data_IF_304528689722
#
_entry.id   IF_304528689722
#
_cell.length_a   1.000
_cell.length_b   1.000
_cell.length_c   1.000
_cell.angle_alpha   90.00
_cell.angle_beta   90.00
_cell.angle_gamma   90.00
#
_symmetry.space_group_name_H-M   'P 1'
#
loop_
_entity.id
_entity.type
_entity.pdbx_description
1 polymer ?
#
# COMPACT_ATOMS: atom_id res chain seq x y z
N UNK A 1 -14.74 5.78 2.71
CA UNK A 1 -15.38 4.11 1.88
C UNK A 1 -16.83 5.00 1.39
N UNK A 2 -17.15 5.91 1.85
CA UNK A 2 -18.83 6.26 1.22
C UNK A 2 -18.67 6.92 -0.18
N UNK A 3 -17.86 7.37 -0.69
CA UNK A 3 -17.79 7.76 -1.91
C UNK A 3 -17.25 6.63 -3.11
N UNK A 4 -16.52 5.93 -2.56
CA UNK A 4 -16.32 4.47 -3.49
C UNK A 4 -17.67 3.82 -4.14
N UNK A 5 -18.40 3.16 -2.94
CA UNK A 5 -19.35 2.83 -2.90
C UNK A 5 -20.38 3.11 -4.42
N UNK A 6 -20.45 4.41 -4.19
CA UNK A 6 -21.50 5.45 -5.39
C UNK A 6 -21.02 5.63 -6.64
N UNK A 7 -19.83 5.25 -6.65
CA UNK A 7 -19.11 5.73 -7.80
C UNK A 7 -18.21 4.68 -8.74
N UNK A 8 -18.07 3.62 -7.96
CA UNK A 8 -17.32 2.03 -9.05
C UNK A 8 -17.98 0.80 -7.57
N UNK A 9 -19.03 0.64 -7.76
CA UNK A 9 -19.79 -0.58 -6.72
C UNK A 9 -18.96 -2.02 -6.60
N UNK A 10 -18.59 -2.01 -7.84
CA UNK A 10 -17.55 -3.27 -7.91
C UNK A 10 -16.59 -3.11 -7.21
N UNK A 11 -15.64 -2.16 -7.70
CA UNK A 11 -14.34 -1.81 -6.85
C UNK A 11 -13.90 -1.49 -5.26
N UNK A 12 -15.36 -1.11 -5.20
CA UNK A 12 -15.55 -1.26 -3.97
C UNK A 12 -15.50 -2.43 -3.25
N UNK A 13 -16.51 -3.32 -3.35
CA UNK A 13 -16.54 -4.84 -3.25
C UNK A 13 -15.97 -5.51 -3.38
N UNK A 14 -14.38 -5.17 -4.32
CA UNK A 14 -13.37 -5.48 -3.85
C UNK A 14 -12.26 -4.95 -2.84
N UNK A 15 -12.81 -4.08 -2.45
CA UNK A 15 -11.14 -3.67 -1.42
C UNK A 15 -12.07 -3.02 -0.10
N UNK A 16 -13.39 -3.79 0.05
CA UNK A 16 -13.85 -3.39 1.33
C UNK A 16 -13.30 -3.99 2.08
N UNK A 17 -12.42 -5.61 1.86
CA UNK A 17 -12.22 -6.45 2.67
C UNK A 17 -10.44 -6.01 3.02
N UNK A 18 -10.04 -4.61 2.49
CA UNK A 18 -8.74 -4.27 3.44
C UNK A 18 -8.72 -4.37 4.95
N UNK A 19 -8.13 -4.51 4.98
CA UNK A 19 -7.84 -4.77 6.55
C UNK A 19 -7.13 -3.90 7.26
N UNK A 20 -5.87 -3.19 6.75
CA UNK A 20 -4.74 -2.45 7.44
C UNK A 20 -4.77 -1.17 6.13
N UNK A 21 -4.92 -1.45 5.17
CA UNK A 21 -4.31 -0.36 4.01
C UNK A 21 -5.86 0.06 3.59
N UNK A 22 -5.67 1.72 3.09
CA UNK A 22 -6.94 2.14 2.48
C UNK A 22 -7.09 1.94 1.12
N UNK A 23 -8.28 1.89 0.57
CA UNK A 23 -8.31 1.51 -0.73
C UNK A 23 -7.40 2.67 -1.56
N UNK A 24 -6.53 2.29 -2.96
CA UNK A 24 -5.72 3.04 -3.67
C UNK A 24 -6.68 4.24 -4.48
N UNK A 25 -5.36 5.48 -4.16
CA UNK A 25 -5.71 6.45 -5.07
C UNK A 25 -4.95 6.58 -6.59
N UNK A 26 -5.97 5.70 -7.31
CA UNK A 26 -5.50 5.17 -8.45
C UNK A 26 -5.08 6.10 -9.50
N UNK A 27 -5.92 7.32 -9.16
CA UNK A 27 -5.53 8.75 -10.64
C UNK A 27 -4.43 9.17 -10.77
N UNK A 28 -3.85 9.33 -9.75
CA UNK A 28 -1.98 10.10 -9.48
C UNK A 28 -1.28 9.30 -10.17
N UNK A 29 -1.20 7.76 -9.94
CA UNK A 29 -0.37 6.76 -10.43
C UNK A 29 -0.57 6.65 -12.04
N UNK A 30 -1.60 6.45 -12.11
CA UNK A 30 -2.48 6.32 -13.72
C UNK A 30 -1.52 7.81 -14.48
N UNK A 31 -1.85 8.92 -13.98
CA UNK A 31 -1.57 9.60 -14.73
C UNK A 31 0.21 9.76 -14.43
N UNK A 32 1.06 9.64 -13.75
CA UNK A 32 2.34 9.80 -14.08
C UNK A 32 2.62 8.21 -15.15
N UNK A 33 1.83 6.88 -14.97
CA UNK A 33 2.53 6.12 -16.09
C UNK A 33 2.28 6.39 -17.45
N UNK A 34 0.78 7.16 -17.63
CA UNK A 34 0.32 7.60 -18.88
C UNK A 34 1.76 8.76 -19.12
N UNK A 35 2.31 9.55 -18.11
CA UNK A 35 2.85 10.82 -18.77
C UNK A 35 4.67 10.07 -18.99
N UNK A 36 5.06 9.34 -18.17
CA UNK A 36 6.10 8.19 -18.85
C UNK A 36 5.67 6.98 -19.15
N UNK A 37 5.83 6.76 -20.30
CA UNK A 37 5.05 4.99 -20.91
C UNK A 37 6.06 4.19 -20.69
N UNK A 38 7.49 4.52 -20.33
CA UNK A 38 8.37 3.43 -20.45
C UNK A 38 9.17 3.74 -18.97
N UNK A 39 8.44 3.90 -17.56
CA UNK A 39 8.91 4.21 -16.58
C UNK A 39 8.06 2.67 -15.33
N UNK A 40 9.17 2.02 -14.99
CA UNK A 40 9.19 1.15 -14.23
C UNK A 40 8.30 1.59 -13.08
N UNK A 41 7.45 0.80 -12.36
CA UNK A 41 6.34 0.79 -10.99
C UNK A 41 6.96 0.36 -9.79
N UNK A 42 7.32 0.96 -8.86
CA UNK A 42 7.77 0.43 -7.67
C UNK A 42 6.47 0.77 -6.50
N UNK A 43 6.48 -0.70 -6.05
CA UNK A 43 5.13 -0.19 -4.79
C UNK A 43 5.82 -0.44 -3.33
N UNK A 44 5.51 0.33 -2.74
CA UNK A 44 6.27 0.45 -0.97
C UNK A 44 5.64 0.42 -0.39
N UNK A 45 6.07 -0.18 0.48
CA UNK A 45 5.02 -0.18 2.07
C UNK A 45 5.88 -0.38 3.49
N UNK A 46 5.38 -0.27 4.43
CA UNK A 46 6.34 -0.43 5.66
C UNK A 46 5.18 -0.81 7.04
N UNK A 47 6.14 -1.63 7.81
CA UNK A 47 5.56 -1.56 9.23
C UNK A 47 5.70 -0.99 10.20
N UNK A 48 5.84 -0.65 11.08
CA UNK A 48 6.52 -0.46 12.67
C UNK A 48 6.94 1.12 12.83
N UNK A 49 6.44 1.88 11.86
CA UNK A 49 6.52 3.29 11.96
C UNK A 49 5.19 3.83 13.24
N UNK A 50 4.54 3.39 13.59
CA UNK A 50 3.56 3.81 14.19
C UNK A 50 3.75 4.31 15.62
N UNK A 51 3.19 5.36 15.86
CA UNK A 51 3.57 6.07 17.56
C UNK A 51 4.62 6.60 17.65
N UNK A 52 5.34 7.24 16.12
CA UNK A 52 6.88 7.60 16.29
C UNK A 52 6.38 9.46 15.98
N UNK A 53 4.97 10.03 16.19
CA UNK A 53 4.61 10.82 16.23
C UNK A 53 4.22 12.02 17.34
N UNK A 54 4.68 11.43 18.50
CA UNK A 54 4.80 11.70 20.06
C UNK A 54 5.82 12.00 20.22
N UNK A 55 6.62 12.81 21.31
CA UNK A 55 8.04 12.58 21.64
C UNK A 55 7.75 11.49 23.06
N UNK A 56 7.15 11.36 23.25
CA UNK A 56 6.52 10.08 24.75
C UNK A 56 7.25 8.81 23.80
N UNK A 57 6.41 8.76 22.63
CA UNK A 57 6.42 7.61 21.80
C UNK A 57 7.95 7.17 21.38
N UNK A 58 8.81 8.20 20.82
CA UNK A 58 10.18 8.33 20.43
C UNK A 58 10.82 7.39 21.57
N UNK A 59 10.34 8.50 22.68
CA UNK A 59 11.30 7.89 24.03
C UNK A 59 11.30 6.34 24.34
N UNK A 60 9.77 5.67 24.36
CA UNK A 60 9.50 4.75 24.43
C UNK A 60 9.88 3.46 23.83
N UNK A 61 10.11 3.76 22.38
CA UNK A 61 10.81 3.39 20.90
C UNK A 61 11.82 3.12 21.10
N UNK A 62 12.95 3.94 21.91
CA UNK A 62 14.55 4.10 21.72
C UNK A 62 14.90 3.04 22.91
N UNK A 63 13.98 2.45 23.55
CA UNK A 63 14.63 1.84 24.61
C UNK A 63 14.37 0.54 24.52
N UNK A 64 13.50 0.20 23.60
CA UNK A 64 13.84 -1.40 22.80
C UNK A 64 14.71 -1.95 21.93
N UNK A 65 15.21 -3.16 21.95
CA UNK A 65 16.05 -3.45 21.18
C UNK A 65 15.74 -4.49 20.01
N UNK A 66 15.29 -4.34 18.95
CA UNK A 66 14.48 -5.24 17.55
C UNK A 66 14.59 -4.21 16.77
N UNK A 67 13.93 -4.94 15.62
CA UNK A 67 14.31 -4.11 14.27
C UNK A 67 12.61 -3.16 14.32
N UNK A 68 12.53 -1.92 14.41
CA UNK A 68 11.69 -1.09 14.51
C UNK A 68 10.58 -0.84 13.47
N UNK A 69 10.93 -0.91 12.21
CA UNK A 69 10.21 -0.89 10.86
C UNK A 69 10.58 -1.97 9.99
N UNK A 70 10.02 -2.14 9.13
CA UNK A 70 10.02 -2.68 7.96
C UNK A 70 9.46 -2.15 6.98
N UNK A 71 10.46 -1.68 5.80
CA UNK A 71 10.12 -1.20 4.52
C UNK A 71 10.57 -2.18 3.56
N UNK A 72 9.72 -2.03 2.50
CA UNK A 72 9.70 -2.90 1.47
C UNK A 72 9.51 -2.38 0.20
N UNK A 73 10.56 -2.32 -0.89
CA UNK A 73 10.57 -2.52 -2.26
C UNK A 73 10.13 -3.07 -2.93
N UNK A 74 8.93 -3.46 -4.05
CA UNK A 74 9.05 -4.05 -5.22
C UNK A 74 8.91 -3.56 -6.32
N UNK A 75 9.88 -3.36 -7.00
CA UNK A 75 9.96 -3.12 -8.56
C UNK A 75 9.19 -3.53 -9.38
N UNK A 76 8.70 -3.30 -10.63
CA UNK A 76 8.05 -4.17 -11.36
C UNK A 76 8.01 -3.32 -12.90
N UNK A 77 8.50 -4.16 -13.93
CA UNK A 77 9.17 -4.18 -14.69
C UNK A 77 8.05 -3.37 -15.68
N UNK A 78 8.31 -2.35 -16.54
CA UNK A 78 7.03 -1.19 -17.21
C UNK A 78 6.05 -2.60 -17.90
N UNK A 79 6.47 -3.67 -18.69
CA UNK A 79 6.39 -4.70 -19.89
C UNK A 79 5.40 -5.33 -18.76
N UNK A 80 5.33 -5.51 -17.32
CA UNK A 80 4.57 -5.96 -16.54
C UNK A 80 3.24 -5.30 -16.15
N UNK A 81 3.22 -4.41 -16.42
CA UNK A 81 2.41 -2.98 -15.58
C UNK A 81 1.48 -2.92 -17.09
N UNK A 82 -0.30 -3.10 -16.47
CA UNK A 82 -0.98 -3.24 -17.78
C UNK A 82 -1.07 -1.50 -17.44
N UNK A 83 -1.55 -0.68 -18.61
CA UNK A 83 -1.80 0.63 -19.29
C UNK A 83 -3.06 1.11 -19.38
N UNK A 84 -3.61 2.05 -19.43
CA UNK A 84 -5.03 2.77 -19.33
C UNK A 84 -5.88 1.93 -18.49
N UNK A 85 -7.29 1.51 -18.43
CA UNK A 85 -7.88 1.09 -17.75
C UNK A 85 -7.75 -0.03 -16.92
N UNK A 86 -7.00 -0.90 -17.39
CA UNK A 86 -6.26 -2.14 -16.49
C UNK A 86 -5.22 -2.00 -15.76
N UNK A 87 -4.78 -1.06 -15.81
CA UNK A 87 -3.72 -0.10 -14.51
C UNK A 87 -4.59 -0.38 -13.22
N UNK A 88 -5.95 0.34 -13.24
CA UNK A 88 -6.62 0.28 -12.10
C UNK A 88 -6.70 -1.47 -11.06
N UNK A 89 -7.34 -1.82 -12.07
CA UNK A 89 -7.74 -3.61 -11.46
C UNK A 89 -6.18 -4.19 -11.02
N UNK A 90 -5.17 -4.01 -11.93
CA UNK A 90 -3.73 -4.00 -11.20
C UNK A 90 -3.31 -3.79 -10.07
N UNK A 91 -3.55 -2.68 -10.00
CA UNK A 91 -3.23 -1.97 -8.67
C UNK A 91 -3.94 -2.26 -7.51
N UNK A 92 -5.33 -2.30 -7.84
CA UNK A 92 -6.10 -3.13 -6.66
C UNK A 92 -5.87 -4.64 -5.87
N UNK A 93 -5.36 -5.29 -7.05
CA UNK A 93 -4.73 -6.46 -6.97
C UNK A 93 -3.83 -6.57 -6.06
N UNK A 94 -2.50 -5.86 -6.36
CA UNK A 94 -1.19 -5.97 -5.76
C UNK A 94 -1.20 -4.91 -4.66
N UNK A 95 -2.59 -3.95 -4.32
CA UNK A 95 -2.96 -3.74 -3.26
C UNK A 95 -3.41 -4.26 -1.64
N UNK A 96 -4.18 -5.09 -2.75
CA UNK A 96 -5.03 -6.79 -1.54
C UNK A 96 -4.03 -7.01 -1.51
N UNK A 97 -2.63 -7.61 -1.95
CA UNK A 97 -1.38 -8.65 -1.94
C UNK A 97 -0.63 -7.88 -0.30
N UNK A 98 -0.50 -6.23 -0.70
CA UNK A 98 0.65 -5.82 0.16
C UNK A 98 0.03 -5.98 1.41
N UNK A 99 -1.68 -5.55 1.30
CA UNK A 99 -2.42 -5.75 2.85
C UNK A 99 -2.30 -6.96 3.57
N UNK A 100 -2.23 -8.12 2.81
CA UNK A 100 -1.99 -9.43 3.92
C UNK A 100 -0.46 -9.28 3.94
N UNK A 101 0.02 -8.99 3.18
CA UNK A 101 1.54 -8.72 3.41
C UNK A 101 2.00 -7.64 4.82
N UNK A 102 1.08 -6.51 5.10
CA UNK A 102 1.28 -5.90 6.25
C UNK A 102 0.40 -6.78 7.41
N UNK A 103 -0.55 -6.98 7.19
CA UNK A 103 -1.35 -7.91 8.21
C UNK A 103 -0.29 -8.78 8.97
N UNK A 104 0.46 -9.66 8.01
CA UNK A 104 0.86 -10.81 8.23
C UNK A 104 2.64 -10.29 9.38
N UNK A 105 2.55 -8.89 8.92
CA UNK A 105 4.32 -8.46 9.04
C UNK A 105 3.85 -8.09 10.48
N UNK A 106 2.82 -7.06 10.40
CA UNK A 106 2.29 -6.33 11.60
C UNK A 106 1.97 -7.36 12.78
N UNK A 107 1.61 -9.05 12.60
CA UNK A 107 1.08 -9.74 14.12
C UNK A 107 3.05 -10.21 13.91
N UNK A 108 3.65 -10.15 13.46
CA UNK A 108 5.10 -11.35 13.35
C UNK A 108 6.23 -10.24 14.13
N UNK A 109 5.41 -8.72 14.02
CA UNK A 109 5.92 -7.91 15.09
C UNK A 109 5.84 -7.76 16.82
N UNK A 110 4.12 -8.62 16.93
CA UNK A 110 3.80 -8.27 18.64
C UNK A 110 3.85 -9.46 18.96
N UNK A 111 4.22 -10.57 18.29
CA UNK A 111 4.68 -11.68 19.07
C UNK A 111 5.98 -11.93 19.16
#
# INVERSE_FOLDING_TARGET
>A
MQRLEKRAPERHAKLVGLERLLPPRSAGAAALLEAIPEGDVVLLWHVGFDGLDTFAGVRRRLTHAGPHARVVLESHDRASVPSGAAFESWLDDRWLEIDRKVVDASERQIG
#
